data_IF_801754661675
#
_entry.id   IF_801754661675
#
_cell.length_a   1.000
_cell.length_b   1.000
_cell.length_c   1.000
_cell.angle_alpha   90.00
_cell.angle_beta   90.00
_cell.angle_gamma   90.00
#
_symmetry.space_group_name_H-M   'P 1'
#
loop_
_entity.id
_entity.type
_entity.pdbx_description
1 polymer ?
#
# COMPACT_ATOMS: atom_id res chain seq x y z
N UNK A 1 -1.16 9.98 4.04
CA UNK A 1 -0.51 8.52 4.22
C UNK A 1 -1.35 7.55 4.77
N UNK A 2 -2.08 7.60 5.91
CA UNK A 2 -2.42 7.12 6.74
C UNK A 2 -3.60 6.63 6.28
N UNK A 3 -4.50 7.40 5.46
CA UNK A 3 -5.81 7.31 4.64
C UNK A 3 -5.72 6.61 3.60
N UNK A 4 -4.26 6.84 3.01
CA UNK A 4 -4.24 5.68 1.93
C UNK A 4 -4.14 3.79 2.20
N UNK A 5 -3.27 4.32 2.96
CA UNK A 5 -3.10 2.75 4.15
C UNK A 5 -4.04 2.01 4.24
N UNK A 6 -4.57 3.02 4.82
CA UNK A 6 -6.12 2.00 5.22
C UNK A 6 -7.28 1.88 4.13
N UNK A 7 -7.13 2.32 2.83
CA UNK A 7 -7.78 2.59 1.70
C UNK A 7 -7.75 1.23 1.18
N UNK A 8 -5.98 1.33 1.06
CA UNK A 8 -5.48 -0.12 0.44
C UNK A 8 -5.91 -1.15 1.22
N UNK A 9 -5.85 -1.96 2.68
CA UNK A 9 -6.53 -2.57 3.35
C UNK A 9 -7.76 -3.13 3.14
N UNK A 10 -8.52 -1.88 3.21
CA UNK A 10 -9.86 -2.36 2.54
C UNK A 10 -10.66 -2.52 1.13
N UNK A 11 -9.16 -2.10 -0.15
CA UNK A 11 -9.71 -2.56 -1.32
C UNK A 11 -9.01 -4.12 -1.34
N UNK A 12 -7.95 -4.90 -0.53
CA UNK A 12 -7.57 -5.76 -0.38
C UNK A 12 -8.64 -7.02 0.17
N UNK A 13 -9.03 -6.42 1.22
CA UNK A 13 -10.42 -7.00 1.97
C UNK A 13 -11.34 -7.37 1.04
N UNK A 14 -11.87 -6.27 -0.04
CA UNK A 14 -13.11 -6.09 -0.86
C UNK A 14 -12.92 -7.17 -1.83
N UNK A 15 -11.45 -7.51 -2.41
CA UNK A 15 -10.99 -8.39 -3.42
C UNK A 15 -10.97 -9.36 -3.01
N UNK A 16 -11.01 -9.88 -1.57
CA UNK A 16 -10.81 -11.01 -1.17
C UNK A 16 -12.56 -11.34 -0.84
N UNK A 17 -13.19 -10.59 -0.86
CA UNK A 17 -14.53 -10.94 -0.07
C UNK A 17 -15.33 -11.11 -1.72
N UNK A 18 -14.85 -10.30 -2.72
CA UNK A 18 -15.71 -10.41 -4.07
C UNK A 18 -15.13 -11.89 -4.79
N UNK A 19 -14.14 -11.92 -4.89
CA UNK A 19 -13.37 -12.69 -5.88
C UNK A 19 -13.57 -14.48 -6.39
N UNK A 20 -14.80 -14.71 -5.34
CA UNK A 20 -15.07 -15.73 -5.34
C UNK A 20 -15.97 -16.24 -6.13
N UNK A 21 -16.90 -14.89 -5.91
CA UNK A 21 -18.18 -14.36 -6.66
C UNK A 21 -17.98 -13.80 -8.23
N UNK A 22 -17.08 -12.62 -8.37
CA UNK A 22 -16.28 -11.97 -9.74
C UNK A 22 -16.48 -12.64 -10.55
N UNK A 23 -17.11 -12.41 -12.02
CA UNK A 23 -16.47 -12.98 -13.21
C UNK A 23 -14.89 -12.42 -13.39
N UNK A 24 -14.10 -13.60 -14.06
CA UNK A 24 -12.70 -13.41 -14.54
C UNK A 24 -12.69 -11.97 -15.12
N UNK A 25 -13.50 -11.36 -16.02
CA UNK A 25 -13.82 -10.31 -16.37
C UNK A 25 -13.61 -9.08 -15.78
N UNK A 26 -14.21 -8.86 -14.47
CA UNK A 26 -13.81 -8.08 -13.56
C UNK A 26 -12.64 -7.91 -12.86
N UNK A 27 -11.90 -8.97 -12.37
CA UNK A 27 -10.40 -8.91 -12.30
C UNK A 27 -9.81 -7.59 -12.27
N UNK A 28 -9.63 -7.31 -13.50
CA UNK A 28 -8.47 -6.18 -13.65
C UNK A 28 -8.92 -4.15 -13.09
N UNK A 29 -10.39 -4.31 -13.39
CA UNK A 29 -10.96 -3.41 -12.49
C UNK A 29 -10.60 -3.35 -11.33
N UNK A 30 -10.66 -4.47 -10.38
CA UNK A 30 -10.82 -4.61 -8.77
C UNK A 30 -8.88 -4.19 -8.89
N UNK A 31 -7.97 -4.60 -9.31
CA UNK A 31 -7.05 -4.71 -9.16
C UNK A 31 -6.49 -2.95 -9.92
N UNK A 32 -7.19 -2.73 -10.93
CA UNK A 32 -6.98 -1.12 -11.14
C UNK A 32 -7.40 -0.51 -9.90
N UNK A 33 -8.31 -0.08 -9.37
CA UNK A 33 -8.36 0.13 -8.09
C UNK A 33 -7.63 0.33 -6.62
N UNK A 34 -6.78 -1.12 -6.55
CA UNK A 34 -5.61 -1.13 -5.98
C UNK A 34 -4.45 0.02 -6.55
N UNK A 35 -4.41 -0.34 -7.56
CA UNK A 35 -3.58 0.45 -8.23
C UNK A 35 -3.36 2.12 -7.69
N UNK A 36 -4.65 2.17 -8.25
CA UNK A 36 -5.17 3.97 -7.94
C UNK A 36 -4.63 4.39 -6.20
N UNK A 37 -5.17 3.21 -5.49
CA UNK A 37 -4.94 3.68 -4.11
C UNK A 37 -2.98 3.08 -4.11
N UNK A 38 -2.63 2.73 -4.16
CA UNK A 38 -0.94 2.31 -4.40
C UNK A 38 -0.46 4.14 -4.96
N UNK A 39 -0.54 4.32 -6.31
CA UNK A 39 -0.44 6.04 -6.69
C UNK A 39 -0.40 6.84 -5.92
N UNK A 40 -1.86 7.16 -5.14
CA UNK A 40 -2.00 8.51 -4.56
C UNK A 40 -1.04 7.70 -3.21
N UNK A 41 -0.93 6.81 -2.47
CA UNK A 41 -0.01 6.53 -1.52
C UNK A 41 1.05 7.11 -1.73
N UNK A 42 1.78 6.93 -2.90
CA UNK A 42 3.27 7.12 -3.27
C UNK A 42 3.54 8.28 -3.37
N UNK A 43 2.42 9.49 -3.82
CA UNK A 43 2.12 10.99 -4.21
C UNK A 43 1.85 11.27 -2.71
N UNK A 44 1.15 11.10 -1.98
CA UNK A 44 1.32 11.02 -0.32
C UNK A 44 2.88 11.13 -0.20
N UNK A 45 3.35 10.06 -0.37
CA UNK A 45 4.85 10.14 0.36
C UNK A 45 5.92 10.87 -0.14
N UNK A 46 5.90 11.20 -1.78
CA UNK A 46 6.30 11.98 -2.46
C UNK A 46 6.50 13.46 -1.60
N UNK A 47 5.21 13.37 -1.43
CA UNK A 47 5.22 15.40 -0.32
C UNK A 47 5.50 15.12 0.78
N UNK A 48 5.81 14.02 1.35
CA UNK A 48 6.74 14.70 3.00
C UNK A 48 8.16 13.77 2.27
N UNK A 49 9.05 13.64 1.72
CA UNK A 49 10.25 13.41 1.41
C UNK A 49 11.41 14.63 1.59
N UNK A 50 10.74 15.40 1.02
CA UNK A 50 11.57 16.76 1.02
C UNK A 50 12.11 17.16 2.67
N UNK A 51 10.93 17.34 3.54
CA UNK A 51 10.95 17.52 4.67
C UNK A 51 11.84 16.33 5.85
N UNK A 52 12.48 15.35 5.28
CA UNK A 52 13.12 14.10 5.80
C UNK A 52 14.20 14.19 5.85
N UNK A 53 14.84 13.70 6.70
CA UNK A 53 16.60 14.19 6.48
C UNK A 53 16.95 12.30 5.80
N UNK A 54 17.90 12.67 4.69
CA UNK A 54 18.52 11.95 3.58
C UNK A 54 18.70 10.28 3.97
N UNK A 55 19.10 10.11 5.33
CA UNK A 55 19.17 8.67 5.88
C UNK A 55 17.63 7.88 5.70
N UNK A 56 16.91 8.61 5.89
CA UNK A 56 15.01 8.00 5.98
C UNK A 56 15.26 8.19 4.64
N UNK A 57 15.37 8.98 4.18
CA UNK A 57 14.45 9.24 2.81
C UNK A 57 15.30 7.91 1.82
N UNK A 58 16.11 7.71 1.60
CA UNK A 58 16.67 6.57 1.04
C UNK A 58 15.83 4.92 1.21
N UNK A 59 15.51 4.96 2.56
CA UNK A 59 14.44 4.07 3.27
C UNK A 59 13.20 3.98 2.65
N UNK A 60 12.34 4.59 2.60
CA UNK A 60 11.23 5.09 2.06
C UNK A 60 10.96 4.53 0.45
N UNK A 61 12.10 5.26 0.18
CA UNK A 61 12.57 5.12 -1.39
C UNK A 61 12.05 3.58 -1.85
N UNK A 62 13.25 2.58 -0.84
CA UNK A 62 13.32 1.46 -1.12
C UNK A 62 11.84 0.85 -0.85
N UNK A 63 11.10 1.48 0.12
CA UNK A 63 9.98 0.43 0.40
C UNK A 63 8.49 0.87 -0.67
N UNK A 64 8.60 2.00 -1.25
CA UNK A 64 7.85 2.64 -3.09
C UNK A 64 8.55 1.73 -3.85
N UNK A 65 9.79 1.51 -3.98
CA UNK A 65 10.26 0.39 -5.01
C UNK A 65 9.68 -1.04 -4.51
N UNK A 66 9.62 -1.35 -3.60
CA UNK A 66 9.16 -2.46 -3.21
C UNK A 66 7.55 -2.39 -3.36
N UNK A 67 6.55 -1.93 -3.32
CA UNK A 67 5.20 -2.08 -3.73
C UNK A 67 4.68 -1.60 -5.27
N UNK A 68 6.06 -1.07 -5.76
CA UNK A 68 5.47 -0.95 -7.17
C UNK A 68 5.97 -2.60 -7.25
N UNK A 69 7.25 -3.24 -7.11
CA UNK A 69 7.16 -4.43 -7.44
C UNK A 69 6.01 -5.68 -7.15
N UNK A 70 5.30 -5.49 -5.86
CA UNK A 70 4.17 -6.28 -5.47
C UNK A 70 3.02 -5.71 -6.07
N UNK A 71 2.48 -4.62 -6.18
CA UNK A 71 1.84 -4.22 -7.45
C UNK A 71 1.50 -4.95 -9.22
N UNK A 72 3.28 -5.31 -9.32
CA UNK A 72 3.78 -5.81 -10.64
C UNK A 72 3.36 -7.65 -10.73
N UNK A 73 3.53 -7.72 -8.85
CA UNK A 73 3.60 -9.57 -8.78
C UNK A 73 1.89 -9.91 -8.89
N UNK A 74 1.37 -8.80 -8.24
CA UNK A 74 -0.59 -8.86 -8.19
C UNK A 74 -1.43 -8.92 -9.71
N UNK A 75 -0.84 -8.05 -10.61
CA UNK A 75 -1.04 -8.32 -11.83
C UNK A 75 -0.60 -9.18 -12.62
N UNK A 76 0.66 -9.68 -12.34
CA UNK A 76 0.59 -11.18 -12.94
C UNK A 76 -0.13 -12.41 -12.56
N UNK A 77 -0.20 -12.46 -11.23
CA UNK A 77 -1.00 -13.08 -10.58
C UNK A 77 -2.85 -13.21 -11.30
N UNK A 78 -3.28 -12.07 -11.66
CA UNK A 78 -4.43 -11.39 -11.86
C UNK A 78 -4.81 -11.98 -13.32
N UNK A 79 -3.31 -11.75 -14.33
CA UNK A 79 -3.49 -12.32 -15.08
C UNK A 79 -4.00 -14.04 -15.37
N UNK A 80 -2.96 -14.46 -14.59
CA UNK A 80 -3.30 -15.74 -14.66
C UNK A 80 -4.18 -16.59 -14.28
N UNK A 81 -4.95 -15.57 -13.51
CA UNK A 81 -6.29 -15.90 -12.71
C UNK A 81 -7.08 -15.71 -13.57
N UNK A 82 -7.27 -15.09 -14.20
CA UNK A 82 -7.98 -14.65 -15.47
C UNK A 82 -8.34 -15.75 -16.67
N UNK A 83 -6.77 -16.04 -16.98
CA UNK A 83 -6.46 -17.01 -18.48
C UNK A 83 -6.84 -18.83 -17.68
N UNK A 84 -6.66 -18.76 -16.13
CA UNK A 84 -7.29 -20.03 -15.76
C UNK A 84 -8.69 -20.34 -15.19
N UNK A 85 -9.60 -19.05 -15.52
CA UNK A 85 -10.82 -19.12 -14.52
C UNK A 85 -11.92 -20.06 -15.41
N UNK A 86 -11.41 -20.90 -16.74
CA UNK A 86 -12.10 -21.89 -16.82
C UNK A 86 -11.60 -23.31 -16.54
N UNK A 87 -10.52 -23.43 -16.30
CA UNK A 87 -9.86 -24.49 -15.44
C UNK A 87 -9.57 -25.07 -14.56
N UNK A 88 -9.51 -26.44 -14.38
CA UNK A 88 -9.46 -26.95 -12.91
C UNK A 88 -8.44 -26.24 -11.62
N UNK A 89 -7.78 -25.02 -12.40
CA UNK A 89 -6.85 -24.12 -11.48
C UNK A 89 -6.98 -22.76 -11.31
N UNK A 90 -8.32 -22.41 -11.22
CA UNK A 90 -8.85 -21.86 -10.98
C UNK A 90 -8.82 -20.61 -9.57
N UNK A 91 -8.89 -21.91 -8.72
CA UNK A 91 -8.68 -21.80 -7.17
C UNK A 91 -7.80 -21.25 -6.92
N UNK A 92 -6.26 -21.87 -7.16
CA UNK A 92 -5.51 -21.67 -6.61
C UNK A 92 -4.72 -20.71 -7.21
N UNK A 93 -4.99 -20.23 -8.66
CA UNK A 93 -5.02 -19.28 -9.30
C UNK A 93 -5.56 -17.66 -8.53
N UNK A 94 -6.21 -18.30 -7.95
CA UNK A 94 -7.18 -16.48 -6.76
C UNK A 94 -6.75 -16.44 -5.67
N UNK A 95 -6.26 -17.76 -5.15
CA UNK A 95 -5.08 -17.76 -4.00
C UNK A 95 -4.09 -16.86 -4.11
N UNK A 96 -3.56 -17.53 -5.34
CA UNK A 96 -2.19 -16.73 -5.35
C UNK A 96 -2.48 -15.42 -5.64
N UNK A 97 -3.38 -14.65 -6.41
CA UNK A 97 -3.44 -13.11 -6.50
C UNK A 97 -4.23 -12.76 -5.28
N UNK A 98 -4.73 -13.48 -4.38
CA UNK A 98 -4.98 -12.98 -3.06
C UNK A 98 -3.82 -12.81 -2.29
N UNK A 99 -2.95 -13.87 -2.17
CA UNK A 99 -1.97 -13.42 -1.45
C UNK A 99 -1.08 -12.26 -1.76
N UNK A 100 -0.93 -12.21 -3.25
CA UNK A 100 -0.16 -11.15 -3.49
C UNK A 100 -0.37 -9.83 -2.94
N UNK A 101 -2.01 -9.58 -3.69
CA UNK A 101 -2.75 -8.08 -2.86
C UNK A 101 -2.49 -7.82 -1.45
N UNK A 102 -2.60 -9.10 -0.56
CA UNK A 102 -1.86 -9.28 0.73
C UNK A 102 -0.92 -9.20 1.06
N UNK A 103 0.38 -8.97 0.42
CA UNK A 103 1.54 -9.19 0.08
C UNK A 103 1.48 -7.25 0.13
N UNK A 104 1.48 -6.72 -0.71
CA UNK A 104 0.87 -5.26 -1.12
C UNK A 104 0.27 -4.30 0.18
N UNK A 105 -0.66 -5.05 0.88
CA UNK A 105 -1.44 -4.28 1.96
C UNK A 105 -0.28 -4.27 2.96
N UNK A 106 0.39 -5.41 3.31
CA UNK A 106 1.24 -5.82 4.38
C UNK A 106 2.74 -4.55 4.15
N UNK A 107 3.07 -4.75 3.25
CA UNK A 107 4.10 -3.44 2.67
C UNK A 107 3.74 -2.11 3.05
N UNK A 108 2.56 -1.85 2.35
CA UNK A 108 1.80 -1.01 2.79
C UNK A 108 1.93 -0.46 3.80
N UNK A 109 1.38 -1.04 4.90
CA UNK A 109 1.37 -1.12 5.97
C UNK A 109 3.05 -0.63 6.94
N UNK A 110 3.95 -1.35 6.32
CA UNK A 110 5.68 -0.93 6.31
C UNK A 110 5.50 0.21 6.21
N UNK A 111 5.32 0.69 4.83
CA UNK A 111 5.67 2.00 4.23
C UNK A 111 4.85 3.20 5.60
N UNK A 112 3.95 3.18 5.77
CA UNK A 112 2.98 4.02 6.95
C UNK A 112 4.09 4.08 8.10
N UNK A 113 4.37 3.04 8.19
CA UNK A 113 5.00 2.60 9.74
C UNK A 113 6.83 3.19 9.79
N UNK A 114 6.98 3.09 8.62
CA UNK A 114 8.70 3.97 8.18
C UNK A 114 8.42 5.02 8.22
N UNK A 115 7.53 6.00 7.69
CA UNK A 115 7.24 7.34 7.53
C UNK A 115 6.87 7.95 8.63
N UNK A 116 6.46 7.05 9.25
CA UNK A 116 5.55 7.64 11.07
C UNK A 116 7.52 7.66 11.57
N UNK A 117 8.22 6.57 11.51
CA UNK A 117 9.31 6.49 12.64
C UNK A 117 10.03 7.78 12.05
N UNK A 118 9.77 8.16 10.66
CA UNK A 118 10.65 9.35 9.73
C UNK A 118 10.11 10.56 10.54
N UNK A 119 8.87 10.64 10.44
CA UNK A 119 8.33 11.86 11.43
C UNK A 119 8.99 11.86 12.76
N UNK A 120 8.57 10.95 13.49
CA UNK A 120 9.17 11.14 14.63
C UNK A 120 10.95 11.44 14.88
N UNK A 121 11.36 10.96 14.27
CA UNK A 121 13.04 11.91 14.27
C UNK A 121 13.10 12.75 13.48
N UNK A 122 12.71 12.90 12.77
CA UNK A 122 12.57 14.65 12.23
C UNK A 122 12.37 15.42 12.86
N UNK A 123 11.88 15.32 14.34
CA UNK A 123 11.01 16.45 15.44
C UNK A 123 10.01 16.66 14.67
N UNK A 124 9.17 16.23 13.24
CA UNK A 124 8.46 16.64 13.18
C UNK A 124 6.88 16.26 13.98
N UNK A 125 6.81 15.56 14.69
CA UNK A 125 6.15 15.32 15.88
C UNK A 125 6.66 16.59 17.04
N UNK A 126 5.52 17.56 16.48
CA UNK A 126 5.28 18.77 17.76
C UNK A 126 5.36 18.49 18.92
N UNK A 127 5.98 18.73 20.11
CA UNK A 127 5.67 19.04 21.31
C UNK A 127 4.90 20.23 21.32
N UNK A 128 3.80 19.80 22.37
CA UNK A 128 2.29 21.17 22.12
C UNK A 128 3.46 22.62 22.42
N UNK A 129 3.43 23.66 22.20
CA UNK A 129 4.16 24.61 22.32
C UNK A 129 4.08 24.55 23.96
N UNK A 130 5.07 24.69 25.06
CA UNK A 130 4.91 24.70 26.40
C UNK A 130 4.54 26.28 26.56
N UNK A 131 3.46 26.45 27.06
CA UNK A 131 3.08 28.09 27.41
C UNK A 131 4.14 29.03 27.85
N UNK A 132 4.23 29.73 27.56
CA UNK A 132 5.26 31.32 28.04
C UNK A 132 4.68 31.20 29.83
N UNK A 133 5.90 30.88 30.45
CA UNK A 133 5.69 31.08 31.95
C UNK A 133 6.42 32.73 31.68
N UNK A 134 5.57 33.36 32.67
CA UNK A 134 6.41 34.96 32.68
C UNK A 134 7.19 35.07 33.18
N UNK A 135 8.98 35.85 33.02
CA UNK A 135 9.76 36.38 34.34
C UNK A 135 9.08 36.78 34.95
N UNK A 136 9.49 36.71 36.26
CA UNK A 136 9.71 37.96 37.45
C UNK A 136 11.23 37.99 37.66
#
# INVERSE_FOLDING_TARGET
>A
VYTNVMAMVKQVVQLKNDVSSMPASEYPSAVKSVGITLRSLIQSVDTILPSLHSSVTTEIEGTKKLLNNDLGELINKMRLAQQNSVTSLKEECQKQMLAAAHTLALDSKSLLDAVDQARVRANLAKPRPASQEPRD
#
